data_IF_471901339475
#
_entry.id   IF_471901339475
#
_cell.length_a   1.000
_cell.length_b   1.000
_cell.length_c   1.000
_cell.angle_alpha   90.00
_cell.angle_beta   90.00
_cell.angle_gamma   90.00
#
_symmetry.space_group_name_H-M   'P 1'
#
loop_
_entity.id
_entity.type
_entity.pdbx_description
1 polymer ?
#
# COMPACT_ATOMS: atom_id res chain seq x y z
N UNK A 1 -22.72 -2.64 26.92
CA UNK A 1 -23.38 -1.62 26.06
C UNK A 1 -22.98 0.00 26.05
N UNK A 2 -23.10 0.43 26.93
CA UNK A 2 -23.11 1.89 27.70
C UNK A 2 -21.72 2.50 27.49
N UNK A 3 -20.67 1.60 28.23
CA UNK A 3 -18.96 1.51 27.90
C UNK A 3 -18.67 2.33 26.33
N UNK A 4 -18.88 1.37 25.29
CA UNK A 4 -18.64 1.13 24.00
C UNK A 4 -19.40 2.63 23.12
N UNK A 5 -20.89 2.96 23.63
CA UNK A 5 -21.20 4.09 23.39
C UNK A 5 -20.79 5.14 23.58
N UNK A 6 -20.50 5.27 24.99
CA UNK A 6 -19.57 6.40 25.15
C UNK A 6 -18.28 6.45 24.60
N UNK A 7 -17.57 5.69 24.02
CA UNK A 7 -16.45 5.71 23.34
C UNK A 7 -16.79 6.19 22.19
N UNK A 8 -17.42 5.66 21.16
CA UNK A 8 -17.83 6.30 19.81
C UNK A 8 -18.27 7.29 20.23
N UNK A 9 -19.02 8.11 21.35
CA UNK A 9 -19.32 9.61 21.64
C UNK A 9 -18.23 10.11 21.60
N UNK A 10 -17.45 9.88 22.25
CA UNK A 10 -15.93 10.46 22.73
C UNK A 10 -14.57 10.52 21.00
N UNK A 11 -14.98 9.57 20.24
CA UNK A 11 -14.26 9.71 18.96
C UNK A 11 -14.91 10.25 18.18
N UNK A 12 -16.13 10.58 18.41
CA UNK A 12 -16.80 11.76 17.26
C UNK A 12 -16.76 12.98 17.66
N UNK A 13 -16.93 13.50 19.15
CA UNK A 13 -15.99 14.61 19.79
C UNK A 13 -14.78 15.25 19.03
N UNK A 14 -14.16 14.07 19.26
CA UNK A 14 -12.41 14.35 19.19
C UNK A 14 -12.14 14.43 17.50
N UNK A 15 -13.43 14.09 16.28
CA UNK A 15 -13.26 14.44 14.77
C UNK A 15 -13.57 15.89 15.07
N UNK A 16 -14.96 16.18 15.54
CA UNK A 16 -15.36 17.28 15.68
C UNK A 16 -14.44 18.37 16.58
N UNK A 17 -13.77 17.92 17.21
CA UNK A 17 -12.69 19.11 18.13
C UNK A 17 -11.54 19.48 17.37
N UNK A 18 -10.99 18.16 16.61
CA UNK A 18 -10.23 18.25 15.53
C UNK A 18 -10.25 19.55 14.11
N UNK A 19 -11.78 19.18 14.15
CA UNK A 19 -11.97 19.75 12.73
C UNK A 19 -12.09 21.65 13.32
N UNK A 20 -12.71 21.58 14.64
CA UNK A 20 -13.12 22.92 15.10
C UNK A 20 -11.55 23.95 15.24
N UNK A 21 -11.04 23.04 15.85
CA UNK A 21 -9.01 23.43 16.20
C UNK A 21 -8.43 24.10 14.44
N UNK A 22 -8.80 23.18 13.50
CA UNK A 22 -7.88 23.67 12.34
C UNK A 22 -8.78 24.88 11.54
N UNK A 23 -10.64 24.72 11.93
CA UNK A 23 -10.79 25.84 11.65
C UNK A 23 -10.85 27.28 12.34
N UNK A 24 -10.12 27.25 13.49
CA UNK A 24 -9.93 28.42 14.22
C UNK A 24 -8.33 28.75 13.72
N UNK A 25 -7.52 27.78 13.35
CA UNK A 25 -6.24 28.23 13.29
C UNK A 25 -6.11 29.36 11.58
N UNK A 26 -7.44 28.55 10.79
CA UNK A 26 -7.66 29.34 9.88
C UNK A 26 -8.08 30.42 9.62
N UNK A 27 -8.71 31.11 11.01
CA UNK A 27 -9.08 32.42 11.12
C UNK A 27 -8.74 33.31 11.98
N UNK A 28 -8.56 34.61 11.10
CA UNK A 28 -7.50 35.11 11.17
C UNK A 28 -6.60 35.63 12.95
N UNK A 29 -5.37 35.60 13.03
CA UNK A 29 -4.00 35.85 13.77
C UNK A 29 -4.57 36.49 15.07
N UNK A 30 -5.04 36.38 16.04
CA UNK A 30 -5.24 37.41 17.20
C UNK A 30 -5.20 36.10 18.29
N UNK A 31 -4.55 37.22 19.35
CA UNK A 31 -4.08 36.19 20.46
C UNK A 31 -5.29 35.90 20.97
N UNK A 32 -6.31 36.19 20.95
CA UNK A 32 -7.66 35.48 21.74
C UNK A 32 -7.93 34.27 20.89
N UNK A 33 -7.63 34.12 19.63
CA UNK A 33 -7.47 32.76 18.62
C UNK A 33 -6.88 31.57 19.47
N UNK A 34 -5.65 32.20 19.15
CA UNK A 34 -4.51 31.46 20.17
C UNK A 34 -4.77 30.95 21.47
N UNK A 35 -4.76 31.51 22.16
CA UNK A 35 -5.50 31.20 23.36
C UNK A 35 -6.70 30.08 23.59
N UNK A 36 -7.77 30.55 22.40
CA UNK A 36 -8.39 29.44 22.45
C UNK A 36 -8.75 28.13 21.76
N UNK A 37 -7.67 28.39 20.46
CA UNK A 37 -7.14 26.85 19.90
C UNK A 37 -6.46 26.37 20.76
N UNK A 38 -5.38 26.43 21.72
CA UNK A 38 -4.53 25.99 22.96
C UNK A 38 -5.84 25.33 24.27
N UNK A 39 -6.85 26.06 24.37
CA UNK A 39 -8.02 25.14 24.95
C UNK A 39 -8.32 24.18 24.20
N UNK A 40 -8.72 23.89 23.17
CA UNK A 40 -8.79 23.16 22.44
C UNK A 40 -8.45 21.89 22.25
N UNK A 41 -6.61 22.40 22.39
CA UNK A 41 -5.77 21.25 22.02
C UNK A 41 -5.88 20.64 23.20
N UNK A 42 -5.76 21.27 24.40
CA UNK A 42 -5.66 20.57 25.79
C UNK A 42 -6.96 19.75 25.74
N UNK A 43 -7.91 20.29 25.65
CA UNK A 43 -9.40 19.39 25.59
C UNK A 43 -8.93 17.91 24.45
N UNK A 44 -8.51 18.16 23.25
CA UNK A 44 -8.37 17.08 22.85
C UNK A 44 -7.27 16.10 23.14
N UNK A 45 -6.06 16.31 23.96
CA UNK A 45 -5.06 15.80 24.88
C UNK A 45 -5.67 15.30 25.83
N UNK A 46 -6.19 15.70 26.38
CA UNK A 46 -7.33 14.79 27.71
C UNK A 46 -8.77 14.10 27.45
N UNK A 47 -9.62 14.05 26.08
CA UNK A 47 -9.95 13.07 25.54
C UNK A 47 -9.36 12.10 25.02
N UNK A 48 -7.73 11.82 24.20
CA UNK A 48 -6.92 11.04 23.99
C UNK A 48 -6.11 10.16 24.80
N UNK A 49 -6.07 11.36 26.38
CA UNK A 49 -5.64 10.38 27.40
C UNK A 49 -6.61 9.16 27.96
N UNK A 50 -7.45 10.22 28.11
CA UNK A 50 -9.01 9.16 28.71
C UNK A 50 -9.65 7.71 27.98
N UNK A 51 -9.11 8.12 26.34
CA UNK A 51 -9.50 7.10 25.61
C UNK A 51 -8.13 6.04 25.60
N UNK A 52 -6.70 6.23 25.76
CA UNK A 52 -6.03 5.00 25.87
C UNK A 52 -6.15 4.36 27.30
N UNK A 53 -6.60 4.97 28.06
CA UNK A 53 -6.68 4.49 29.83
C UNK A 53 -8.18 3.30 29.51
N UNK A 54 -9.27 3.80 28.51
CA UNK A 54 -10.27 3.33 28.34
C UNK A 54 -9.65 1.93 27.09
N UNK A 55 -8.76 2.26 26.15
CA UNK A 55 -8.43 0.92 25.53
C UNK A 55 -7.64 -0.06 25.94
N UNK A 56 -6.80 0.22 27.43
CA UNK A 56 -6.44 -0.41 28.34
C UNK A 56 -7.35 -1.18 28.58
N UNK A 57 -8.30 -0.80 29.14
CA UNK A 57 -9.39 -1.41 30.11
C UNK A 57 -10.09 -2.22 29.08
N UNK A 58 -10.78 -1.83 28.23
CA UNK A 58 -11.70 -2.53 27.12
C UNK A 58 -10.67 -3.58 26.20
N UNK A 59 -9.30 -3.22 26.34
CA UNK A 59 -8.09 -4.86 25.59
C UNK A 59 -8.20 -5.65 26.54
N UNK A 60 -8.56 -5.11 27.56
CA UNK A 60 -8.53 -6.35 28.94
C UNK A 60 -9.76 -7.02 29.17
N UNK A 61 -11.13 -6.31 28.96
CA UNK A 61 -12.62 -6.82 28.70
C UNK A 61 -12.56 -7.47 27.04
N UNK A 62 -11.59 -7.21 26.14
CA UNK A 62 -11.44 -8.14 25.25
C UNK A 62 -10.81 -9.25 24.73
N UNK A 63 -9.78 -9.27 26.17
CA UNK A 63 -9.45 -10.97 26.46
C UNK A 63 -11.08 -11.90 27.34
N UNK A 64 -11.82 -10.94 27.85
CA UNK A 64 -13.06 -11.70 28.21
C UNK A 64 -14.15 -11.91 26.98
N UNK A 65 -13.92 -11.43 25.63
CA UNK A 65 -14.52 -11.57 24.52
C UNK A 65 -13.91 -12.50 23.67
N UNK A 66 -13.21 -13.21 23.44
CA UNK A 66 -12.84 -14.26 22.70
C UNK A 66 -13.78 -13.70 21.22
N UNK A 67 -12.80 -13.61 20.41
CA UNK A 67 -14.42 -13.58 18.95
C UNK A 67 -14.64 -15.47 18.42
N UNK A 68 -14.06 -15.79 18.83
CA UNK A 68 -14.13 -17.45 18.36
C UNK A 68 -15.56 -17.85 19.56
N UNK A 69 -15.39 -17.17 20.69
CA UNK A 69 -16.83 -17.68 21.46
C UNK A 69 -18.16 -17.26 21.54
N UNK A 70 -17.71 -15.61 20.96
CA UNK A 70 -18.68 -15.24 20.62
C UNK A 70 -19.61 -15.89 19.17
N UNK A 71 -18.76 -15.87 18.03
CA UNK A 71 -18.98 -16.55 16.66
C UNK A 71 -19.37 -18.08 17.12
N UNK A 72 -18.99 -18.76 17.90
CA UNK A 72 -19.54 -20.11 18.03
C UNK A 72 -20.93 -20.72 18.87
N UNK A 73 -20.79 -19.07 20.05
CA UNK A 73 -22.10 -19.22 20.21
C UNK A 73 -23.32 -18.40 19.54
N UNK A 74 -22.69 -18.11 18.65
CA UNK A 74 -24.13 -17.44 17.84
C UNK A 74 -24.30 -18.32 16.62
N UNK A 75 -23.13 -19.79 16.39
CA UNK A 75 -23.37 -20.63 15.23
C UNK A 75 -24.02 -22.41 16.02
N UNK A 76 -23.48 -22.30 17.51
CA UNK A 76 -24.24 -23.03 18.34
C UNK A 76 -26.51 -22.48 18.76
N UNK A 77 -26.46 -21.31 18.89
CA UNK A 77 -27.47 -21.39 18.60
C UNK A 77 -28.77 -21.56 17.18
N UNK A 78 -27.42 -21.28 16.30
CA UNK A 78 -28.29 -21.22 14.46
C UNK A 78 -28.40 -22.77 14.80
N UNK A 79 -27.56 -23.53 14.95
CA UNK A 79 -27.54 -25.15 14.97
C UNK A 79 -28.85 -25.82 15.29
N UNK A 80 -28.94 -24.87 17.36
CA UNK A 80 -30.48 -24.94 17.62
C UNK A 80 -31.44 -25.09 17.27
N UNK A 81 -31.76 -23.35 16.84
CA UNK A 81 -32.68 -23.04 16.02
C UNK A 81 -33.22 -23.93 14.62
N UNK A 82 -31.81 -24.17 13.66
CA UNK A 82 -32.51 -25.01 12.67
C UNK A 82 -32.44 -26.53 13.30
N UNK A 83 -32.20 -27.45 14.31
CA UNK A 83 -32.66 -28.91 14.80
C UNK A 83 -33.71 -28.60 14.98
N UNK A 84 -34.10 -27.49 16.09
CA UNK A 84 -35.62 -27.37 16.92
C UNK A 84 -36.64 -27.32 15.40
N UNK A 85 -36.27 -26.14 14.62
CA UNK A 85 -37.29 -26.31 13.46
C UNK A 85 -37.52 -27.35 12.64
N UNK A 86 -36.73 -28.04 12.38
CA UNK A 86 -36.21 -29.09 11.32
C UNK A 86 -36.94 -30.54 12.08
N UNK A 87 -36.84 -31.05 13.38
CA UNK A 87 -38.21 -31.96 14.24
C UNK A 87 -39.23 -31.47 14.59
N UNK A 88 -39.37 -29.99 14.90
CA UNK A 88 -40.90 -29.68 14.53
C UNK A 88 -41.75 -29.68 13.27
N UNK A 89 -40.84 -29.81 12.26
CA UNK A 89 -41.47 -29.69 11.17
C UNK A 89 -41.59 -30.89 10.97
N UNK A 90 -40.92 -31.85 10.74
CA UNK A 90 -40.93 -33.52 10.88
C UNK A 90 -41.37 -34.32 11.76
N UNK A 91 -41.69 -33.85 13.08
CA UNK A 91 -42.86 -34.41 13.65
C UNK A 91 -44.57 -34.30 13.09
N UNK A 92 -44.16 -32.93 12.42
CA UNK A 92 -46.05 -32.41 11.99
C UNK A 92 -46.44 -32.83 10.58
N UNK A 93 -45.24 -32.80 9.67
CA UNK A 93 -45.60 -33.22 8.33
C UNK A 93 -44.95 -34.39 7.74
N UNK A 94 -43.60 -34.84 8.29
CA UNK A 94 -43.22 -36.22 7.80
C UNK A 94 -42.70 -37.56 9.30
N UNK A 95 -43.10 -37.64 9.57
CA UNK A 95 -42.85 -38.19 11.05
C UNK A 95 -42.23 -39.49 11.09
N UNK A 96 -42.26 -40.17 9.63
CA UNK A 96 -41.22 -41.13 9.07
C UNK A 96 -39.53 -41.19 8.87
N UNK A 97 -39.32 -39.46 7.96
CA UNK A 97 -38.19 -39.52 8.03
C UNK A 97 -37.54 -38.75 9.29
N UNK A 98 -38.04 -38.55 10.65
CA UNK A 98 -37.45 -38.17 11.62
C UNK A 98 -36.50 -39.28 12.63
N UNK A 99 -36.60 -40.62 11.84
CA UNK A 99 -35.52 -41.83 12.14
C UNK A 99 -34.40 -41.52 11.40
N UNK A 100 -34.45 -40.60 9.95
CA UNK A 100 -33.28 -41.04 9.01
C UNK A 100 -31.54 -40.19 9.63
N UNK A 101 -31.05 -41.12 9.62
CA UNK A 101 -29.34 -41.09 9.89
C UNK A 101 -29.01 -39.14 9.33
N UNK A 102 -29.56 -38.66 8.32
CA UNK A 102 -29.47 -37.50 7.69
C UNK A 102 -30.04 -36.46 8.80
N UNK A 103 -30.98 -37.10 9.42
CA UNK A 103 -32.37 -35.80 10.14
C UNK A 103 -32.06 -35.74 11.35
N UNK A 104 -30.60 -36.24 12.07
CA UNK A 104 -30.29 -36.39 13.57
C UNK A 104 -30.02 -35.12 14.07
N UNK A 105 -30.66 -34.99 14.82
CA UNK A 105 -29.32 -33.32 15.50
C UNK A 105 -28.11 -33.73 16.05
N UNK A 106 -27.38 -32.48 15.54
CA UNK A 106 -26.03 -32.16 15.63
C UNK A 106 -25.57 -31.32 16.56
N UNK A 107 -24.17 -31.33 16.98
CA UNK A 107 -23.21 -30.48 17.92
C UNK A 107 -22.87 -29.68 16.41
N UNK A 108 -21.99 -28.22 17.50
CA UNK A 108 -21.14 -27.57 16.98
C UNK A 108 -19.60 -28.27 16.58
N UNK A 109 -19.56 -29.68 17.03
CA UNK A 109 -18.21 -30.05 17.05
C UNK A 109 -18.23 -30.75 15.67
N UNK A 110 -19.60 -31.29 15.43
CA UNK A 110 -20.15 -32.47 14.18
C UNK A 110 -20.01 -31.86 13.09
N UNK A 111 -20.85 -30.29 13.49
CA UNK A 111 -21.26 -29.65 12.27
C UNK A 111 -19.41 -28.52 11.78
N UNK A 112 -18.69 -28.80 12.21
CA UNK A 112 -17.37 -28.22 11.94
C UNK A 112 -16.39 -29.32 10.93
N UNK A 113 -16.83 -30.73 11.65
CA UNK A 113 -16.20 -31.53 10.52
C UNK A 113 -17.13 -31.99 9.44
N UNK A 114 -18.23 -31.22 8.83
CA UNK A 114 -18.93 -31.99 8.37
C UNK A 114 -18.20 -30.86 6.76
N UNK A 115 -17.70 -32.15 6.28
CA UNK A 115 -17.53 -31.51 4.23
C UNK A 115 -18.50 -31.24 3.99
N UNK A 116 -18.19 -30.15 2.67
CA UNK A 116 -19.06 -29.55 1.94
C UNK A 116 -20.19 -30.48 1.05
N UNK A 117 -19.48 -31.68 0.81
CA UNK A 117 -20.74 -32.53 0.47
C UNK A 117 -21.82 -33.57 1.11
N UNK A 118 -21.48 -33.14 2.01
CA UNK A 118 -22.44 -33.60 3.54
C UNK A 118 -23.96 -33.19 3.13
N UNK A 119 -24.67 -34.10 3.41
CA UNK A 119 -25.87 -33.96 2.91
C UNK A 119 -27.16 -32.99 3.65
N UNK A 120 -26.37 -32.44 4.94
CA UNK A 120 -26.62 -31.08 5.41
C UNK A 120 -27.01 -30.12 4.50
N UNK A 121 -25.95 -30.21 3.78
CA UNK A 121 -25.78 -28.64 2.30
C UNK A 121 -26.54 -29.02 1.30
N UNK A 122 -27.54 -29.92 1.27
CA UNK A 122 -28.07 -30.20 0.06
C UNK A 122 -29.53 -30.50 0.45
N UNK A 123 -29.89 -30.35 1.99
CA UNK A 123 -30.81 -30.71 2.18
C UNK A 123 -32.33 -30.01 1.87
N UNK A 124 -32.93 -30.88 0.51
CA UNK A 124 -33.46 -30.05 -0.39
C UNK A 124 -35.34 -29.69 0.71
N UNK A 125 -35.20 -29.71 1.97
CA UNK A 125 -35.84 -29.96 2.96
C UNK A 125 -37.00 -28.14 2.84
N UNK A 126 -35.35 -27.46 3.14
CA UNK A 126 -35.72 -25.85 3.20
C UNK A 126 -36.10 -25.67 1.78
N UNK A 127 -35.54 -26.20 0.85
CA UNK A 127 -35.53 -25.84 -0.27
C UNK A 127 -36.76 -26.41 -0.52
N UNK A 128 -38.25 -26.51 -0.43
CA UNK A 128 -39.91 -26.65 -0.86
C UNK A 128 -39.48 -26.80 -2.64
N UNK A 129 -38.99 -26.17 -3.13
CA UNK A 129 -38.68 -26.68 -4.44
C UNK A 129 -38.98 -27.79 -5.14
N UNK A 130 -39.60 -28.38 -5.49
CA UNK A 130 -39.82 -29.86 -6.43
C UNK A 130 -39.51 -29.58 -7.88
N UNK A 131 -39.02 -28.06 -7.82
CA UNK A 131 -38.23 -28.06 -9.42
C UNK A 131 -37.14 -28.48 -9.97
N UNK A 132 -37.31 -29.10 -11.38
CA UNK A 132 -35.73 -29.73 -11.53
C UNK A 132 -34.66 -29.12 -11.42
N UNK A 133 -34.57 -27.83 -11.27
CA UNK A 133 -33.25 -26.89 -10.80
C UNK A 133 -32.41 -27.76 -9.64
N UNK A 134 -33.75 -27.63 -8.20
CA UNK A 134 -33.59 -28.35 -6.81
C UNK A 134 -33.10 -30.00 -6.60
N UNK A 135 -33.42 -30.61 -7.79
CA UNK A 135 -33.75 -31.83 -7.43
C UNK A 135 -32.75 -32.56 -8.39
N UNK A 136 -32.41 -32.37 -9.70
CA UNK A 136 -31.54 -33.16 -10.68
C UNK A 136 -29.92 -32.49 -10.82
N UNK A 137 -29.21 -33.39 -10.65
CA UNK A 137 -27.92 -32.87 -10.37
C UNK A 137 -27.31 -32.41 -11.64
N UNK A 138 -27.76 -33.05 -12.53
CA UNK A 138 -27.00 -32.54 -14.36
C UNK A 138 -27.86 -30.69 -13.85
N UNK A 139 -28.84 -30.77 -14.17
CA UNK A 139 -29.09 -29.25 -14.64
C UNK A 139 -28.93 -28.75 -13.03
N UNK A 140 -28.64 -28.94 -11.75
CA UNK A 140 -27.54 -27.89 -10.77
C UNK A 140 -26.11 -27.95 -11.19
N UNK A 141 -25.74 -28.84 -11.80
CA UNK A 141 -24.34 -28.39 -12.50
C UNK A 141 -24.37 -27.76 -13.70
N UNK A 142 -24.92 -27.90 -14.52
CA UNK A 142 -25.01 -26.59 -15.52
C UNK A 142 -24.93 -25.55 -15.28
N UNK A 143 -25.98 -25.23 -14.19
CA UNK A 143 -26.41 -24.01 -13.42
C UNK A 143 -25.46 -23.40 -12.74
N UNK A 144 -24.29 -24.29 -12.02
CA UNK A 144 -23.42 -23.80 -11.30
C UNK A 144 -22.14 -23.65 -12.62
N UNK A 145 -21.97 -24.40 -13.45
CA UNK A 145 -21.26 -23.99 -14.54
C UNK A 145 -21.39 -22.63 -15.38
N UNK A 146 -23.03 -22.35 -15.49
CA UNK A 146 -22.76 -20.71 -16.06
C UNK A 146 -22.86 -20.07 -15.32
N UNK A 147 -22.68 -20.09 -13.90
CA UNK A 147 -22.98 -19.15 -12.54
C UNK A 147 -21.32 -18.71 -12.89
N UNK A 148 -20.65 -19.57 -12.07
CA UNK A 148 -19.04 -20.14 -12.78
C UNK A 148 -18.23 -19.17 -13.82
N UNK A 149 -18.74 -19.30 -15.17
CA UNK A 149 -18.79 -18.48 -15.82
C UNK A 149 -19.07 -17.02 -16.16
N UNK A 150 -20.23 -16.59 -15.67
CA UNK A 150 -20.80 -15.14 -15.47
C UNK A 150 -19.69 -14.74 -14.57
N UNK A 151 -19.60 -15.34 -13.26
CA UNK A 151 -18.77 -14.31 -12.45
C UNK A 151 -17.30 -14.45 -12.57
N UNK A 152 -16.47 -15.22 -13.79
CA UNK A 152 -15.27 -15.45 -13.94
C UNK A 152 -15.47 -14.58 -15.32
N UNK A 153 -16.62 -13.95 -16.17
CA UNK A 153 -16.43 -13.20 -16.65
C UNK A 153 -16.32 -11.57 -15.79
N UNK A 154 -17.51 -11.24 -15.08
CA UNK A 154 -17.07 -10.41 -13.91
C UNK A 154 -15.64 -9.68 -13.46
N UNK A 155 -15.21 -10.97 -12.60
CA UNK A 155 -13.71 -10.98 -12.68
C UNK A 155 -12.59 -10.59 -13.65
N UNK A 156 -12.91 -10.83 -14.96
CA UNK A 156 -12.34 -10.03 -15.90
C UNK A 156 -12.45 -8.86 -16.19
N UNK A 157 -13.61 -8.21 -15.84
CA UNK A 157 -13.77 -7.14 -15.96
C UNK A 157 -13.04 -6.19 -14.84
N UNK A 158 -13.36 -6.77 -14.06
CA UNK A 158 -12.65 -6.21 -12.92
C UNK A 158 -11.30 -5.86 -12.72
N UNK A 159 -10.74 -6.90 -12.97
CA UNK A 159 -9.09 -6.97 -13.50
C UNK A 159 -8.87 -5.90 -14.42
N UNK A 160 -9.20 -5.55 -15.38
CA UNK A 160 -8.98 -4.66 -16.21
C UNK A 160 -9.77 -3.07 -15.77
N UNK A 161 -10.36 -3.24 -15.34
CA UNK A 161 -10.66 -1.53 -13.97
C UNK A 161 -9.45 -1.49 -13.28
N UNK A 162 -8.99 -2.68 -12.35
CA UNK A 162 -7.53 -2.06 -11.48
C UNK A 162 -6.52 -2.42 -12.40
N UNK A 163 -6.25 -2.88 -13.36
CA UNK A 163 -4.88 -2.64 -14.42
C UNK A 163 -5.01 -1.35 -14.65
N UNK A 164 -6.31 -0.75 -15.37
CA UNK A 164 -5.96 0.69 -15.69
C UNK A 164 -5.88 1.64 -14.50
N UNK A 165 -6.75 1.21 -13.54
CA UNK A 165 -6.22 2.03 -12.10
C UNK A 165 -4.34 2.10 -11.42
N UNK A 166 -4.43 0.82 -11.73
CA UNK A 166 -2.64 0.48 -11.25
C UNK A 166 -2.10 1.94 -12.10
N UNK A 167 -2.01 1.33 -13.33
CA UNK A 167 -1.30 2.25 -14.31
C UNK A 167 -1.40 3.87 -13.99
N UNK A 168 -2.47 4.05 -13.65
CA UNK A 168 -2.74 5.19 -13.46
C UNK A 168 -2.32 5.92 -12.26
N UNK A 169 -2.59 5.23 -11.15
CA UNK A 169 -1.60 5.51 -10.05
C UNK A 169 -0.10 5.18 -9.95
N UNK A 170 0.91 4.32 -11.13
CA UNK A 170 2.07 4.62 -11.42
C UNK A 170 2.47 5.92 -11.81
N UNK A 171 1.77 6.31 -12.91
CA UNK A 171 1.60 7.97 -13.49
C UNK A 171 1.42 9.09 -12.79
N UNK A 172 0.40 8.72 -11.56
CA UNK A 172 0.82 10.06 -10.75
C UNK A 172 1.58 9.56 -9.49
N UNK A 173 1.79 8.48 -9.14
CA UNK A 173 3.19 8.75 -8.07
C UNK A 173 3.92 9.46 -8.81
N UNK A 174 5.02 9.02 -10.03
CA UNK A 174 5.82 9.31 -10.54
C UNK A 174 5.62 11.04 -10.97
N UNK A 175 4.75 11.58 -11.40
CA UNK A 175 4.75 12.98 -11.17
C UNK A 175 4.63 13.93 -9.62
N UNK A 176 4.50 12.86 -8.53
CA UNK A 176 4.61 13.69 -7.53
C UNK A 176 5.60 13.37 -7.19
N UNK A 177 6.51 12.41 -6.80
CA UNK A 177 7.82 12.31 -6.84
C UNK A 177 8.81 13.21 -7.79
N UNK A 178 8.65 13.14 -8.73
CA UNK A 178 8.91 14.78 -9.46
C UNK A 178 8.86 16.17 -9.02
N UNK A 179 7.74 16.25 -8.60
CA UNK A 179 7.39 17.12 -7.79
C UNK A 179 7.62 17.65 -6.79
N UNK A 180 7.83 16.25 -5.56
CA UNK A 180 8.25 16.86 -4.46
C UNK A 180 10.26 16.82 -4.27
N UNK A 181 10.75 15.98 -5.54
CA UNK A 181 12.02 16.15 -5.86
C UNK A 181 12.69 17.85 -6.23
N UNK A 182 11.38 18.31 -7.01
CA UNK A 182 11.65 19.56 -7.29
C UNK A 182 11.80 20.57 -6.60
N UNK A 183 11.06 20.98 -5.49
CA UNK A 183 10.86 21.06 -4.04
C UNK A 183 11.67 20.99 -3.31
N UNK A 184 12.02 20.16 -3.01
CA UNK A 184 13.50 19.88 -2.11
C UNK A 184 14.72 20.08 -2.92
N UNK A 185 15.00 20.73 -4.42
CA UNK A 185 16.09 21.28 -5.08
C UNK A 185 16.04 22.79 -5.30
N UNK A 186 15.10 23.39 -4.81
CA UNK A 186 14.42 24.81 -5.48
C UNK A 186 14.30 25.90 -4.18
N UNK A 187 14.16 24.53 -2.87
CA UNK A 187 14.06 25.33 -1.58
C UNK A 187 13.21 26.33 -1.24
N UNK A 188 11.47 25.11 -0.91
CA UNK A 188 10.31 25.50 -1.10
C UNK A 188 10.23 25.66 0.66
N UNK A 189 9.37 26.79 0.84
CA UNK A 189 9.08 27.77 1.88
C UNK A 189 8.58 26.64 2.99
N UNK A 190 7.42 26.45 2.49
CA UNK A 190 6.75 25.52 3.02
C UNK A 190 7.54 23.81 3.36
N UNK A 191 8.00 23.65 2.51
CA UNK A 191 8.98 22.60 2.92
C UNK A 191 9.50 22.95 4.48
N UNK A 192 10.47 23.95 4.25
CA UNK A 192 11.05 24.21 4.99
C UNK A 192 10.67 24.51 6.73
N UNK A 193 9.72 24.96 6.76
CA UNK A 193 9.43 24.76 8.18
C UNK A 193 8.43 23.92 8.94
N UNK A 194 8.22 22.94 7.74
CA UNK A 194 7.94 21.85 8.13
C UNK A 194 9.08 20.85 8.61
N UNK A 195 10.10 20.61 7.69
CA UNK A 195 11.23 19.62 8.47
C UNK A 195 12.09 20.73 9.62
N UNK A 196 12.28 21.87 9.80
CA UNK A 196 12.78 22.58 10.73
C UNK A 196 11.85 22.37 12.15
N UNK A 197 10.49 22.04 11.91
CA UNK A 197 9.49 21.31 13.27
C UNK A 197 9.97 20.05 13.11
N UNK A 198 10.22 19.57 12.36
CA UNK A 198 10.15 17.71 12.88
C UNK A 198 11.27 17.17 13.00
N UNK A 199 12.44 18.51 12.15
CA UNK A 199 13.78 17.66 12.81
C UNK A 199 14.81 18.78 13.48
N UNK A 200 14.15 20.14 13.94
CA UNK A 200 14.72 20.91 14.13
C UNK A 200 16.28 21.78 13.66
N UNK A 201 16.85 22.81 14.05
CA UNK A 201 17.96 23.03 13.34
C UNK A 201 18.99 22.26 13.50
N UNK A 202 19.20 21.20 12.45
CA UNK A 202 20.26 20.40 11.72
C UNK A 202 21.59 21.17 10.77
N UNK A 203 21.91 21.02 11.21
CA UNK A 203 23.44 21.34 10.27
C UNK A 203 24.58 20.30 10.21
N UNK A 204 24.56 19.63 9.24
CA UNK A 204 25.75 18.72 8.86
C UNK A 204 26.79 18.98 8.96
N UNK A 205 28.15 18.95 9.47
CA UNK A 205 29.35 19.67 9.41
C UNK A 205 30.25 19.78 8.07
N UNK A 206 30.49 20.46 7.13
CA UNK A 206 31.27 20.70 5.95
C UNK A 206 30.10 20.71 4.80
N UNK A 207 28.43 20.67 5.05
CA UNK A 207 27.68 21.34 3.96
C UNK A 207 27.39 22.83 4.43
N UNK A 208 28.40 23.72 3.27
CA UNK A 208 27.89 25.20 3.34
C UNK A 208 26.30 25.23 3.35
N UNK A 209 26.18 26.72 3.90
CA UNK A 209 24.63 27.09 4.01
C UNK A 209 23.59 26.89 2.47
N UNK A 210 22.74 26.66 2.91
CA UNK A 210 21.53 26.10 1.76
C UNK A 210 21.41 25.48 0.80
N UNK A 211 20.42 24.95 0.41
CA UNK A 211 19.95 24.13 1.54
C UNK A 211 20.35 23.24 1.99
N UNK A 212 20.77 22.86 3.22
CA UNK A 212 22.20 22.21 3.70
C UNK A 212 21.63 20.42 4.01
N UNK A 213 22.46 19.53 4.95
CA UNK A 213 22.42 18.32 4.76
C UNK A 213 20.90 17.66 4.86
N UNK A 214 20.07 18.31 5.46
CA UNK A 214 18.46 17.53 5.74
C UNK A 214 18.16 17.44 3.89
N UNK A 215 18.33 18.47 3.54
CA UNK A 215 17.59 18.37 1.69
C UNK A 215 18.29 17.87 1.18
N UNK A 216 19.49 17.57 1.11
CA UNK A 216 20.59 16.53 0.41
C UNK A 216 20.32 14.82 0.95
N UNK A 217 20.05 14.60 1.97
CA UNK A 217 19.42 13.36 2.22
C UNK A 217 17.70 13.21 1.51
N UNK A 218 17.25 14.07 2.47
CA UNK A 218 15.70 13.89 1.42
C UNK A 218 15.51 14.10 0.12
N UNK A 219 16.98 14.61 -0.15
CA UNK A 219 16.69 14.62 -1.98
C UNK A 219 17.32 13.82 -2.48
N UNK A 220 18.22 12.64 -1.56
CA UNK A 220 18.90 11.47 -1.51
C UNK A 220 17.87 10.49 -1.92
N UNK A 221 17.03 9.96 -0.68
CA UNK A 221 16.24 9.00 -0.85
C UNK A 221 14.84 9.41 -1.24
N UNK A 222 14.43 10.40 -1.76
CA UNK A 222 13.77 11.00 -3.09
C UNK A 222 14.07 10.30 -4.23
N UNK A 223 15.24 10.50 -4.78
CA UNK A 223 16.14 10.01 -5.56
C UNK A 223 15.97 9.07 -5.73
N UNK A 224 16.39 8.07 -5.04
CA UNK A 224 16.29 6.69 -4.43
C UNK A 224 14.64 6.08 -4.86
N UNK A 225 13.75 6.44 -3.85
CA UNK A 225 12.14 6.32 -4.39
C UNK A 225 12.15 6.15 -6.06
N UNK A 226 12.39 7.51 -6.81
CA UNK A 226 12.25 7.90 -8.14
C UNK A 226 12.77 6.97 -8.78
N UNK A 227 13.83 6.56 -8.64
CA UNK A 227 14.61 5.25 -9.17
C UNK A 227 14.09 3.93 -8.99
N UNK A 228 13.91 3.38 -8.13
CA UNK A 228 13.15 2.44 -7.64
C UNK A 228 11.62 2.15 -8.48
N UNK A 229 10.72 3.05 -8.60
CA UNK A 229 9.68 3.30 -9.26
C UNK A 229 9.94 2.98 -10.73
N UNK A 230 10.86 4.08 -11.35
CA UNK A 230 11.02 4.10 -12.31
C UNK A 230 11.30 2.46 -12.72
N UNK A 231 12.20 2.13 -12.25
CA UNK A 231 12.47 0.18 -12.38
C UNK A 231 11.16 -0.86 -12.34
N UNK A 232 10.08 0.02 -10.95
CA UNK A 232 8.77 -0.69 -11.35
C UNK A 232 8.23 -0.58 -12.58
N UNK A 233 8.18 0.45 -13.39
CA UNK A 233 7.02 1.15 -14.06
C UNK A 233 7.87 0.14 -15.33
N UNK A 234 9.05 -0.20 -15.80
CA UNK A 234 9.70 -0.55 -16.59
C UNK A 234 9.48 -2.38 -16.59
N UNK A 235 9.12 -2.74 -15.51
CA UNK A 235 9.21 -4.13 -15.27
C UNK A 235 7.42 -4.10 -15.69
N UNK A 236 6.96 -3.73 -15.09
CA UNK A 236 5.50 -3.46 -15.72
C UNK A 236 4.72 -3.58 -17.06
N UNK A 237 5.64 -2.70 -17.75
CA UNK A 237 5.90 -2.06 -19.15
C UNK A 237 5.90 -3.81 -19.80
N UNK A 238 6.86 -4.19 -19.31
CA UNK A 238 7.46 -5.79 -20.10
C UNK A 238 6.56 -6.76 -20.06
N UNK A 239 5.55 -6.91 -19.05
CA UNK A 239 4.57 -7.53 -18.22
C UNK A 239 3.20 -7.24 -19.38
N UNK A 240 3.19 -5.66 -19.08
CA UNK A 240 2.02 -5.60 -20.46
C UNK A 240 2.25 -6.08 -21.48
N UNK A 241 3.34 -5.62 -22.38
CA UNK A 241 3.75 -5.92 -23.50
C UNK A 241 3.77 -7.32 -23.92
N UNK A 242 3.97 -8.40 -23.24
CA UNK A 242 3.93 -9.79 -23.09
C UNK A 242 2.25 -10.32 -23.22
N UNK A 243 1.44 -9.45 -22.20
CA UNK A 243 -0.08 -9.42 -22.19
C UNK A 243 -0.86 -8.90 -23.15
N UNK A 244 -0.37 -7.78 -24.06
CA UNK A 244 -0.89 -7.29 -25.18
C UNK A 244 -0.41 -8.23 -26.51
N UNK A 245 0.70 -9.15 -26.87
CA UNK A 245 0.75 -9.87 -27.47
C UNK A 245 0.36 -11.41 -27.24
N UNK A 246 0.17 -11.62 -26.11
CA UNK A 246 -0.65 -13.20 -25.37
C UNK A 246 -2.44 -12.44 -26.15
N UNK A 247 -2.50 -11.33 -26.75
CA UNK A 247 -3.92 -10.91 -27.02
C UNK A 247 -4.89 -10.99 -25.71
N UNK A 248 -4.40 -11.25 -24.41
CA UNK A 248 -5.13 -11.05 -23.09
C UNK A 248 -5.71 -9.93 -22.74
N UNK A 249 -5.38 -8.79 -23.06
CA UNK A 249 -5.50 -7.46 -22.87
C UNK A 249 -5.70 -6.20 -24.47
N UNK A 250 -6.71 -5.62 -24.45
CA UNK A 250 -6.61 -4.71 -25.88
C UNK A 250 -5.95 -3.56 -25.24
N UNK A 251 -5.31 -2.71 -26.38
CA UNK A 251 -4.05 -1.75 -25.99
C UNK A 251 -5.53 -0.25 -25.72
N UNK A 252 -6.98 -0.25 -25.62
CA UNK A 252 -7.78 0.60 -25.17
C UNK A 252 -7.45 0.70 -23.86
N UNK A 253 -7.49 0.00 -23.10
CA UNK A 253 -7.64 -0.41 -21.58
C UNK A 253 -6.41 0.70 -21.04
N UNK A 254 -5.05 0.66 -21.73
CA UNK A 254 -4.06 1.10 -21.33
C UNK A 254 -4.09 2.74 -21.42
N UNK A 255 -3.59 3.80 -20.42
CA UNK A 255 -4.11 5.20 -20.80
C UNK A 255 -2.91 5.27 -21.52
N UNK A 256 -3.32 6.73 -22.91
CA UNK A 256 -2.01 6.64 -23.52
C UNK A 256 -0.95 7.33 -23.09
N UNK A 257 -1.15 8.26 -21.80
CA UNK A 257 -0.23 8.71 -20.73
C UNK A 257 0.96 7.88 -20.56
N UNK A 258 0.89 6.38 -20.20
CA UNK A 258 1.46 5.66 -20.07
C UNK A 258 2.44 5.45 -20.89
N UNK A 259 1.86 5.43 -22.22
CA UNK A 259 3.19 5.01 -23.49
C UNK A 259 4.16 6.27 -23.53
N UNK A 260 3.53 7.09 -23.66
CA UNK A 260 4.61 7.84 -23.57
C UNK A 260 5.49 8.76 -22.39
N UNK A 261 4.92 8.06 -21.31
CA UNK A 261 6.07 8.06 -19.78
C UNK A 261 6.81 6.85 -20.34
N UNK A 262 6.56 5.74 -20.82
CA UNK A 262 7.66 4.78 -19.99
C UNK A 262 8.69 5.16 -21.75
N UNK A 263 8.21 5.55 -22.51
CA UNK A 263 9.36 6.19 -23.87
C UNK A 263 10.53 7.22 -23.53
N UNK A 264 9.51 8.23 -22.39
CA UNK A 264 10.41 8.91 -22.21
C UNK A 264 11.59 8.60 -20.88
N UNK A 265 11.05 7.41 -19.95
CA UNK A 265 11.83 6.87 -19.44
C UNK A 265 12.79 5.91 -19.77
N UNK A 266 12.33 5.26 -20.82
CA UNK A 266 13.66 4.46 -21.37
C UNK A 266 14.74 4.66 -21.89
N UNK A 267 14.51 6.01 -22.80
CA UNK A 267 15.16 6.86 -23.06
C UNK A 267 15.97 7.81 -22.48
N UNK A 268 16.12 7.97 -21.36
CA UNK A 268 16.89 8.43 -20.24
C UNK A 268 17.69 7.36 -19.99
N UNK A 269 17.15 6.01 -19.15
CA UNK A 269 18.41 4.75 -19.20
C UNK A 269 19.14 4.97 -20.37
N UNK A 270 18.91 5.17 -21.56
CA UNK A 270 20.13 4.50 -22.59
C UNK A 270 20.89 5.94 -22.98
N UNK A 271 20.81 6.63 -22.20
CA UNK A 271 21.04 8.07 -22.69
C UNK A 271 22.21 8.79 -21.54
N UNK A 272 21.89 7.74 -19.88
CA UNK A 272 22.54 7.90 -19.10
C UNK A 272 23.59 6.70 -19.16
N UNK A 273 23.44 5.37 -19.51
CA UNK A 273 24.28 4.40 -20.02
C UNK A 273 25.73 5.07 -20.97
N UNK A 274 25.23 5.69 -22.12
CA UNK A 274 26.17 6.01 -22.37
C UNK A 274 26.83 7.45 -22.26
N UNK A 275 26.59 8.25 -21.18
CA UNK A 275 27.33 8.91 -20.50
C UNK A 275 27.82 8.75 -19.07
N UNK A 276 27.99 7.85 -18.93
CA UNK A 276 28.65 6.68 -17.97
C UNK A 276 30.35 5.88 -18.49
N UNK A 277 30.01 5.49 -19.77
CA UNK A 277 30.94 4.83 -20.72
C UNK A 277 31.47 5.71 -21.12
N UNK A 278 31.81 7.30 -21.57
CA UNK A 278 32.22 7.99 -21.95
C UNK A 278 33.23 8.81 -20.49
N UNK A 279 32.41 8.46 -19.43
CA UNK A 279 33.18 9.05 -18.22
C UNK A 279 34.04 8.22 -18.31
N UNK A 280 33.90 7.40 -17.98
CA UNK A 280 34.89 5.94 -17.66
C UNK A 280 36.01 5.79 -18.57
N UNK A 281 36.00 5.68 -20.17
CA UNK A 281 36.74 5.91 -21.23
C UNK A 281 37.48 7.68 -20.68
N UNK A 282 37.17 8.75 -20.35
CA UNK A 282 37.88 9.35 -20.35
C UNK A 282 38.98 9.61 -19.13
N UNK A 283 38.50 9.08 -18.33
CA UNK A 283 39.15 8.48 -17.15
C UNK A 283 40.00 7.57 -17.13
N UNK A 284 40.08 6.77 -17.91
CA UNK A 284 41.06 6.10 -18.24
C UNK A 284 42.02 6.25 -19.05
N UNK A 285 42.12 7.66 -19.83
CA UNK A 285 42.93 8.42 -20.56
C UNK A 285 43.35 9.34 -19.80
N UNK A 286 42.78 10.10 -19.52
CA UNK A 286 43.52 10.46 -17.85
C UNK A 286 44.53 10.24 -16.81
N UNK A 287 44.31 8.39 -16.74
CA UNK A 287 45.51 7.86 -16.13
C UNK A 287 46.83 7.45 -16.81
N UNK A 288 46.92 8.05 -18.20
CA UNK A 288 48.56 7.26 -19.21
C UNK A 288 49.00 8.73 -19.38
N UNK A 289 48.89 10.08 -18.99
CA UNK A 289 49.86 11.15 -19.28
C UNK A 289 50.65 11.55 -18.02
N UNK A 290 51.07 10.34 -17.11
CA UNK A 290 51.79 11.00 -15.92
C UNK A 290 53.10 9.64 -15.92
N UNK A 291 54.03 10.00 -16.70
CA UNK A 291 55.20 9.37 -16.47
C UNK A 291 56.35 9.88 -17.15
N UNK A 292 57.38 10.79 -16.92
CA UNK A 292 58.71 10.67 -17.57
C UNK A 292 59.31 12.13 -17.49
N UNK A 293 59.56 12.97 -16.80
CA UNK A 293 60.62 13.81 -17.25
C UNK A 293 61.15 13.90 -15.23
N UNK A 294 62.12 13.66 -15.11
CA UNK A 294 63.23 13.07 -13.68
C UNK A 294 64.26 14.59 -14.00
N UNK A 295 63.98 15.49 -13.25
CA UNK A 295 65.57 15.25 -12.66
C UNK A 295 66.30 16.36 -13.37
N UNK A 296 66.79 17.79 -13.23
CA UNK A 296 68.32 17.81 -13.52
C UNK A 296 68.50 19.34 -12.08
N UNK A 297 69.15 18.36 -10.92
CA UNK A 297 70.28 19.29 -10.04
C UNK A 297 71.28 19.98 -10.78
N UNK A 298 71.81 21.22 -10.41
CA UNK A 298 72.76 21.85 -10.53
C UNK A 298 74.26 21.12 -10.22
N UNK A 299 75.38 21.93 -10.51
CA UNK A 299 76.61 22.36 -10.42
C UNK A 299 77.60 22.83 -11.50
N UNK A 300 78.11 23.96 -11.03
CA UNK A 300 79.67 24.76 -11.72
C UNK A 300 80.79 23.42 -12.11
N UNK A 301 80.94 23.52 -12.99
CA UNK A 301 82.72 23.52 -12.73
C UNK A 301 83.48 24.24 -13.74
N UNK A 302 83.92 24.81 -13.61
CA UNK A 302 85.30 25.27 -14.49
C UNK A 302 86.45 24.51 -15.03
N UNK A 303 86.64 24.25 -15.93
CA UNK A 303 88.00 24.75 -16.46
C UNK A 303 88.69 24.14 -17.95
N UNK A 304 89.12 24.90 -18.19
CA UNK A 304 90.46 24.85 -19.61
C UNK A 304 90.48 23.33 -20.50
N UNK A 305 90.71 23.76 -21.66
CA UNK A 305 91.99 23.04 -22.32
C UNK A 305 91.95 23.33 -23.58
N UNK A 306 93.09 24.17 -24.18
CA UNK A 306 92.99 25.10 -25.42
C UNK A 306 93.90 23.81 -26.16
N UNK A 307 94.07 23.22 -27.35
CA UNK A 307 95.13 23.79 -28.20
C UNK A 307 94.96 23.59 -29.96
N UNK A 308 96.19 24.71 -30.25
CA UNK A 308 95.64 24.86 -32.00
C UNK A 308 96.66 23.76 -32.24
N UNK A 309 96.46 23.37 -33.61
CA UNK A 309 97.19 23.01 -34.87
C UNK A 309 96.78 22.79 -35.95
N UNK A 310 96.92 23.38 -37.30
CA UNK A 310 98.23 23.35 -37.52
C UNK A 310 99.97 23.67 -36.54
#
# INVERSE_FOLDING_TARGET
MEKLAVFFEREEFLKFSANLFVSTLESSNSNSNRAHAMKILQDIQTLQRAQENEVSSIGADFSDLSPEDKTKNGVVKAIQTFCDCQTSYLTNYAPEDLHLPENKVFDYKEFMKMSLNHPFWNDCYMCLSKDPWAIDPVLRTGIHATLGLDHANEEIIQLKVELRRSLSWGISHWNQLKQSINQSVEGNTQLNSRLKHAFGEFQLAGVSDRPGGIYQLLGGELCFARVHHKNLMIVWNNTISNMLDAKLISSEIIPDKWFRMIDSLIDTVHNASSSVDVQLEQAVLEQQDSDGKDSNGGANEEDNLLEDED
#
